data_IF_672637859089
#
_entry.id   IF_672637859089
#
_cell.length_a   1.000
_cell.length_b   1.000
_cell.length_c   1.000
_cell.angle_alpha   90.00
_cell.angle_beta   90.00
_cell.angle_gamma   90.00
#
_symmetry.space_group_name_H-M   'P 1'
#
loop_
_entity.id
_entity.type
_entity.pdbx_description
1 polymer ?
#
# COMPACT_ATOMS: atom_id res chain seq x y z
N UNK A 1 -4.40 1.83 41.54
CA UNK A 1 -3.46 3.08 40.54
C UNK A 1 -2.80 2.11 39.41
N UNK A 2 -1.87 1.24 39.66
CA UNK A 2 -0.73 0.26 39.23
C UNK A 2 -1.64 -0.87 37.95
N UNK A 3 -2.81 -1.54 38.76
CA UNK A 3 -3.21 -2.80 38.77
C UNK A 3 -4.40 -2.60 37.48
N UNK A 4 -5.27 -1.23 37.04
CA UNK A 4 -6.47 -0.90 36.47
C UNK A 4 -5.74 -0.67 34.76
N UNK A 5 -4.34 -0.17 34.98
CA UNK A 5 -4.03 0.32 33.79
C UNK A 5 -3.52 -1.31 32.60
N UNK A 6 -3.09 -2.12 33.25
CA UNK A 6 -2.21 -3.62 33.01
C UNK A 6 -3.85 -4.17 32.24
N UNK A 7 -4.91 -4.26 33.02
CA UNK A 7 -6.46 -4.47 32.11
C UNK A 7 -6.78 -4.30 31.14
N UNK A 8 -6.52 -3.03 30.94
CA UNK A 8 -6.66 -2.27 29.50
C UNK A 8 -5.74 -2.73 28.41
N UNK A 9 -4.55 -3.40 28.54
CA UNK A 9 -3.51 -4.02 27.66
C UNK A 9 -3.88 -4.97 27.10
N UNK A 10 -4.65 -5.90 27.39
CA UNK A 10 -4.99 -7.33 27.17
C UNK A 10 -5.98 -7.24 25.92
N UNK A 11 -7.07 -6.96 25.74
CA UNK A 11 -8.32 -6.84 25.24
C UNK A 11 -7.74 -6.00 23.66
N UNK A 12 -7.11 -6.47 22.95
CA UNK A 12 -6.81 -6.51 21.32
C UNK A 12 -8.38 -7.01 20.89
N UNK A 13 -9.84 -6.57 21.10
CA UNK A 13 -10.70 -7.03 20.20
C UNK A 13 -10.24 -7.11 18.76
N UNK A 14 -9.95 -8.60 18.27
CA UNK A 14 -9.80 -8.92 16.91
C UNK A 14 -10.81 -8.38 15.82
N UNK A 15 -10.55 -7.29 15.37
CA UNK A 15 -11.43 -6.87 14.67
C UNK A 15 -12.04 -7.76 13.80
N UNK A 16 -13.22 -8.08 13.90
CA UNK A 16 -13.74 -9.42 13.25
C UNK A 16 -15.04 -8.96 12.37
N UNK A 17 -14.56 -8.32 11.26
CA UNK A 17 -15.42 -7.62 10.23
C UNK A 17 -16.59 -8.75 9.79
N UNK A 18 -17.67 -8.20 10.07
CA UNK A 18 -18.36 -8.74 9.89
C UNK A 18 -19.18 -9.14 7.91
N UNK A 19 -19.70 -10.43 7.89
CA UNK A 19 -20.08 -10.47 6.50
C UNK A 19 -20.74 -9.20 6.18
N UNK A 20 -21.60 -8.43 6.45
CA UNK A 20 -22.25 -7.53 6.20
C UNK A 20 -21.43 -6.39 5.36
N UNK A 21 -20.38 -5.62 6.10
CA UNK A 21 -19.16 -5.23 6.12
C UNK A 21 -18.57 -5.65 4.98
N UNK A 22 -17.81 -6.82 4.88
CA UNK A 22 -17.28 -7.59 3.79
C UNK A 22 -18.13 -7.23 2.48
N UNK A 23 -18.88 -7.63 2.71
CA UNK A 23 -20.50 -7.10 1.14
C UNK A 23 -20.17 -5.84 0.62
N UNK A 24 -20.61 -5.11 1.78
CA UNK A 24 -20.94 -3.73 1.64
C UNK A 24 -18.83 -3.10 0.82
N UNK A 25 -18.06 -3.32 1.68
CA UNK A 25 -17.33 -3.22 1.04
C UNK A 25 -16.55 -3.48 -0.74
N UNK A 26 -16.98 -5.05 -0.84
CA UNK A 26 -16.98 -5.37 -2.13
C UNK A 26 -17.72 -5.03 -2.97
N UNK A 27 -18.99 -4.57 -2.79
CA UNK A 27 -19.79 -3.74 -3.32
C UNK A 27 -19.11 -2.25 -3.78
N UNK A 28 -19.01 -1.43 -2.84
CA UNK A 28 -18.40 -0.15 -2.73
C UNK A 28 -16.97 -0.36 -3.90
N UNK A 29 -16.24 -1.35 -3.68
CA UNK A 29 -14.93 -1.66 -4.45
C UNK A 29 -15.32 -1.54 -5.91
N UNK A 30 -16.62 -2.68 -6.37
CA UNK A 30 -16.77 -2.65 -8.02
C UNK A 30 -17.68 -1.42 -8.12
N UNK A 31 -18.69 -0.78 -7.31
CA UNK A 31 -19.24 0.17 -7.85
C UNK A 31 -18.53 1.42 -8.61
N UNK A 32 -18.24 2.19 -7.05
CA UNK A 32 -17.46 3.47 -7.19
C UNK A 32 -15.74 3.28 -7.07
N UNK A 33 -15.59 2.47 -6.85
CA UNK A 33 -14.14 2.46 -6.67
C UNK A 33 -13.54 1.27 -7.38
N UNK A 34 -13.91 0.60 -8.41
CA UNK A 34 -12.81 -0.38 -9.54
C UNK A 34 -12.08 -0.22 -10.01
N UNK A 35 -11.34 0.71 -10.03
CA UNK A 35 -10.35 1.46 -10.56
C UNK A 35 -8.97 1.87 -9.80
N UNK A 36 -9.62 2.04 -8.61
CA UNK A 36 -8.76 2.04 -7.33
C UNK A 36 -8.18 1.35 -6.39
N UNK A 37 -9.48 -0.06 -6.19
CA UNK A 37 -8.92 -1.23 -5.31
C UNK A 37 -8.75 -1.96 -6.30
N UNK A 38 -7.41 -2.14 -6.14
CA UNK A 38 -6.60 -3.36 -6.76
C UNK A 38 -7.31 -5.20 -6.20
N UNK A 39 -7.39 -4.96 -5.11
CA UNK A 39 -7.47 -6.24 -4.52
C UNK A 39 -7.66 -6.27 -3.13
N UNK A 40 -8.79 -7.31 -2.80
CA UNK A 40 -9.49 -7.28 -1.32
C UNK A 40 -9.43 -8.37 -0.89
N UNK A 41 -8.47 -9.09 -0.22
CA UNK A 41 -8.45 -10.22 0.23
C UNK A 41 -8.47 -10.37 1.80
N UNK A 42 -9.69 -11.39 1.99
CA UNK A 42 -10.36 -11.08 2.93
C UNK A 42 -9.78 -12.44 4.27
N UNK A 43 -9.49 -13.79 3.50
CA UNK A 43 -9.24 -14.82 4.47
C UNK A 43 -7.39 -15.33 4.04
N UNK A 44 -6.36 -15.43 5.14
CA UNK A 44 -6.86 -15.64 6.79
C UNK A 44 -6.96 -14.17 7.25
N UNK A 45 -6.18 -13.14 6.65
CA UNK A 45 -6.39 -11.92 6.96
C UNK A 45 -7.07 -11.05 5.58
N UNK A 46 -7.76 -10.00 6.67
CA UNK A 46 -8.03 -8.35 5.40
C UNK A 46 -7.32 -7.66 5.12
N UNK A 47 -6.60 -7.31 4.02
CA UNK A 47 -5.80 -6.80 3.18
C UNK A 47 -6.44 -6.42 2.43
N UNK A 48 -5.86 -4.70 1.85
CA UNK A 48 -6.78 -4.47 0.94
C UNK A 48 -5.15 -3.27 0.13
N UNK A 49 -5.71 -3.37 -1.21
CA UNK A 49 -4.49 -2.66 -2.24
C UNK A 49 -5.33 -2.17 -3.08
N UNK A 50 -4.55 -0.74 -2.77
CA UNK A 50 -5.45 0.34 -3.77
C UNK A 50 -4.20 1.51 -3.74
N UNK A 51 -4.84 2.35 -5.30
CA UNK A 51 -3.85 3.52 -5.52
C UNK A 51 -4.88 4.16 -6.97
N UNK A 52 -4.65 5.21 -6.83
CA UNK A 52 -5.06 6.39 -8.19
C UNK A 52 -4.26 5.73 -9.50
N UNK A 53 -4.88 5.30 -10.02
CA UNK A 53 -4.52 4.93 -11.68
C UNK A 53 -3.75 6.22 -12.20
N UNK A 54 -3.92 7.44 -11.97
CA UNK A 54 -2.95 8.36 -11.96
C UNK A 54 -1.49 8.68 -11.64
N UNK A 55 -1.34 8.28 -10.14
CA UNK A 55 -0.47 8.21 -9.21
C UNK A 55 0.69 6.74 -10.02
N UNK A 56 0.08 5.48 -10.22
CA UNK A 56 0.52 4.40 -11.11
C UNK A 56 1.57 4.71 -12.45
N UNK A 57 0.54 5.56 -13.21
CA UNK A 57 0.99 6.00 -14.21
C UNK A 57 2.16 6.90 -14.20
N UNK A 58 1.69 8.07 -13.60
CA UNK A 58 3.03 8.71 -13.19
C UNK A 58 4.39 8.57 -12.45
N UNK A 59 4.40 7.21 -11.38
CA UNK A 59 5.55 6.65 -11.37
C UNK A 59 5.62 5.89 -12.54
N UNK A 60 5.45 5.07 -13.15
CA UNK A 60 5.68 4.23 -14.48
C UNK A 60 6.66 5.09 -15.17
N UNK A 61 6.26 6.41 -15.40
CA UNK A 61 6.85 7.53 -16.38
C UNK A 61 7.96 8.16 -15.82
N UNK A 62 8.13 8.47 -14.39
CA UNK A 62 9.11 8.47 -13.45
C UNK A 62 10.55 7.70 -13.73
N UNK A 63 9.92 6.40 -13.67
CA UNK A 63 10.67 5.34 -13.75
C UNK A 63 11.88 4.84 -14.95
N UNK A 64 10.54 5.14 -15.99
CA UNK A 64 11.23 5.20 -17.57
C UNK A 64 12.52 6.12 -17.38
N UNK A 65 11.97 7.75 -17.57
CA UNK A 65 13.15 8.77 -17.60
C UNK A 65 14.26 8.24 -16.73
N UNK A 66 14.06 8.13 -15.39
CA UNK A 66 15.83 7.57 -14.43
C UNK A 66 16.50 6.54 -15.12
N UNK A 67 15.40 5.44 -15.56
CA UNK A 67 16.10 4.51 -16.15
C UNK A 67 17.38 4.64 -17.85
N UNK A 68 16.26 5.83 -18.47
CA UNK A 68 16.93 6.43 -19.64
C UNK A 68 17.92 7.42 -19.35
N UNK A 69 17.72 8.21 -18.06
CA UNK A 69 18.52 9.37 -18.23
C UNK A 69 19.21 8.83 -16.55
N UNK A 70 20.68 8.75 -16.66
CA UNK A 70 20.90 8.47 -15.03
C UNK A 70 21.46 9.96 -14.45
N UNK A 71 20.93 10.78 -14.89
CA UNK A 71 21.21 12.03 -14.02
C UNK A 71 20.28 12.38 -13.23
N UNK A 72 19.01 12.29 -13.02
CA UNK A 72 17.46 11.88 -12.94
C UNK A 72 17.85 10.61 -11.68
N UNK A 73 17.98 10.99 -10.98
CA UNK A 73 18.24 9.56 -9.67
C UNK A 73 16.55 9.84 -8.96
N UNK A 74 16.04 8.38 -9.32
CA UNK A 74 15.04 7.94 -8.60
C UNK A 74 15.27 7.66 -6.89
N UNK A 75 13.92 8.23 -6.23
CA UNK A 75 13.72 7.26 -5.19
C UNK A 75 12.53 6.49 -4.48
N UNK A 76 12.23 5.24 -4.48
CA UNK A 76 11.28 4.52 -3.94
C UNK A 76 11.67 4.20 -2.97
N UNK A 77 10.50 4.20 -1.65
CA UNK A 77 10.39 3.67 -0.54
C UNK A 77 8.95 3.03 -0.39
N UNK A 78 9.50 2.24 0.48
CA UNK A 78 8.28 1.64 1.18
C UNK A 78 8.32 0.93 2.30
N UNK A 79 6.98 0.54 3.19
CA UNK A 79 6.75 0.28 4.85
C UNK A 79 6.69 1.87 5.30
N UNK A 80 6.30 2.60 4.93
CA UNK A 80 6.26 3.61 6.07
C UNK A 80 4.90 3.52 6.30
N UNK A 81 4.78 2.36 7.64
CA UNK A 81 4.13 2.05 8.54
C UNK A 81 3.14 2.95 9.78
N UNK A 82 1.95 3.57 9.50
CA UNK A 82 1.21 4.00 10.29
C UNK A 82 0.04 3.25 11.32
N UNK A 83 -0.53 3.40 12.11
CA UNK A 83 -1.95 2.98 12.94
C UNK A 83 -3.03 3.72 12.34
N UNK A 84 -4.12 2.88 11.33
CA UNK A 84 -5.22 3.40 11.67
C UNK A 84 -6.28 2.72 11.78
N UNK A 85 -7.11 2.70 13.23
CA UNK A 85 -7.68 2.47 14.39
C UNK A 85 -6.80 1.21 14.47
N UNK A 86 -7.47 -0.15 14.26
CA UNK A 86 -7.44 -1.24 14.56
C UNK A 86 -6.59 -2.09 13.20
N UNK A 87 -6.35 -1.27 12.39
CA UNK A 87 -5.98 -2.22 11.07
C UNK A 87 -3.88 -0.97 11.19
N UNK A 88 -3.11 -1.64 10.07
CA UNK A 88 -1.73 -0.48 9.69
C UNK A 88 -2.36 -0.21 8.19
N UNK A 89 -1.33 0.98 8.07
CA UNK A 89 -1.08 1.58 6.21
C UNK A 89 0.18 1.37 6.11
N UNK A 90 0.31 0.48 5.03
CA UNK A 90 1.96 0.81 4.62
C UNK A 90 1.71 1.32 3.38
N UNK A 91 2.64 2.30 2.64
CA UNK A 91 2.76 3.25 1.63
C UNK A 91 4.23 2.73 1.06
N UNK A 92 3.47 2.55 -0.25
CA UNK A 92 5.14 2.95 -1.54
C UNK A 92 5.30 4.37 -1.84
N UNK A 93 6.17 5.18 -1.95
CA UNK A 93 6.32 6.02 -1.83
C UNK A 93 7.68 6.42 -2.98
N UNK A 94 7.29 7.66 -4.08
CA UNK A 94 8.26 7.87 -4.93
C UNK A 94 8.54 9.42 -4.87
N UNK A 95 9.50 10.03 -5.51
CA UNK A 95 10.23 11.12 -5.89
C UNK A 95 9.61 11.64 -7.04
N UNK A 96 8.69 12.70 -7.22
CA UNK A 96 8.16 12.70 -8.29
C UNK A 96 9.55 13.89 -8.64
N UNK A 97 10.15 13.79 -9.93
CA UNK A 97 11.07 14.37 -10.34
C UNK A 97 11.03 15.51 -11.25
N UNK A 98 9.79 15.75 -11.79
CA UNK A 98 9.83 16.86 -12.85
C UNK A 98 9.05 18.25 -11.70
N UNK A 99 8.79 17.95 -10.29
CA UNK A 99 8.30 19.61 -9.83
C UNK A 99 9.93 19.61 -9.06
N UNK A 100 10.10 20.53 -9.04
CA UNK A 100 10.98 21.70 -7.93
C UNK A 100 10.99 21.19 -6.78
N UNK A 101 12.07 20.88 -6.31
CA UNK A 101 12.77 20.36 -5.26
C UNK A 101 11.88 18.80 -4.51
N UNK A 102 11.74 17.96 -5.66
CA UNK A 102 11.66 16.47 -5.98
C UNK A 102 10.66 15.94 -4.77
N UNK A 103 9.53 16.44 -4.73
CA UNK A 103 8.62 16.27 -3.73
C UNK A 103 8.28 14.40 -3.75
N UNK A 104 7.64 14.04 -2.23
CA UNK A 104 7.45 12.53 -1.97
C UNK A 104 5.92 12.57 -2.55
N UNK A 105 5.73 11.53 -3.17
CA UNK A 105 4.19 11.33 -3.07
C UNK A 105 4.21 9.51 -2.97
N UNK A 106 2.93 9.14 -2.61
CA UNK A 106 2.07 7.93 -2.63
C UNK A 106 1.90 7.21 -3.46
N UNK A 107 2.35 6.15 -4.13
CA UNK A 107 2.13 5.53 -5.41
C UNK A 107 0.92 4.27 -5.06
N UNK A 108 1.12 3.58 -3.76
CA UNK A 108 0.39 2.44 -3.76
C UNK A 108 0.05 2.05 -2.19
N UNK A 109 -1.29 2.07 -1.52
CA UNK A 109 -1.61 1.97 -0.21
C UNK A 109 -1.77 0.50 0.26
N UNK A 110 -1.31 -0.14 1.10
CA UNK A 110 -1.63 -1.40 1.34
C UNK A 110 -2.55 -0.92 3.18
N UNK A 111 -3.94 -1.64 3.36
CA UNK A 111 -4.48 -1.69 4.58
C UNK A 111 -4.34 -3.07 4.99
N UNK A 112 -3.97 -3.47 6.06
CA UNK A 112 -3.79 -4.61 6.80
C UNK A 112 -4.31 -5.33 7.86
N UNK A 113 -4.34 -5.85 8.53
CA UNK A 113 -4.91 -6.21 10.23
C UNK A 113 -3.82 -6.41 11.01
N UNK A 114 -2.64 -6.87 9.88
CA UNK A 114 -1.61 -7.17 10.89
C UNK A 114 0.04 -7.28 10.10
N UNK A 115 1.28 -6.77 10.53
CA UNK A 115 2.18 -6.63 10.06
C UNK A 115 3.13 -7.85 9.72
N UNK A 116 2.25 -8.64 9.18
CA UNK A 116 3.22 -9.94 9.06
C UNK A 116 4.42 -9.80 7.65
N UNK A 117 5.67 -9.67 7.93
CA UNK A 117 6.58 -10.26 6.54
C UNK A 117 5.80 -10.64 5.27
N UNK A 118 5.56 -11.87 5.36
CA UNK A 118 4.83 -12.30 4.33
C UNK A 118 3.78 -11.62 3.36
N UNK A 119 3.22 -11.02 4.32
CA UNK A 119 2.35 -9.66 3.74
C UNK A 119 2.77 -8.73 2.93
N UNK A 120 4.00 -8.31 3.04
CA UNK A 120 4.18 -7.50 2.59
C UNK A 120 5.19 -7.73 1.35
N UNK A 121 5.63 -9.38 1.55
CA UNK A 121 6.75 -9.73 0.49
C UNK A 121 5.11 -10.20 -0.77
N UNK A 122 4.24 -10.75 -0.62
CA UNK A 122 2.88 -10.67 -1.57
C UNK A 122 2.91 -9.51 -2.10
N UNK A 123 2.97 -8.34 -1.13
CA UNK A 123 2.10 -6.50 -1.50
C UNK A 123 3.46 -6.40 -2.93
N UNK A 124 4.40 -6.96 -2.85
CA UNK A 124 5.91 -6.12 -3.68
C UNK A 124 5.98 -7.36 -4.61
N UNK A 125 5.54 -8.70 -4.59
CA UNK A 125 6.08 -9.58 -5.53
C UNK A 125 4.74 -9.38 -6.47
N UNK A 126 3.35 -9.79 -6.10
CA UNK A 126 1.94 -9.37 -7.16
C UNK A 126 1.72 -8.42 -7.67
N UNK A 127 1.92 -7.04 -6.25
CA UNK A 127 0.88 -5.70 -7.06
C UNK A 127 2.38 -4.56 -7.53
N UNK A 128 3.25 -4.71 -6.71
CA UNK A 128 4.13 -3.79 -7.17
C UNK A 128 5.06 -4.31 -8.41
N UNK A 129 5.80 -5.36 -8.60
CA UNK A 129 6.04 -5.53 -9.95
C UNK A 129 5.48 -5.90 -10.85
N UNK A 130 4.14 -6.08 -11.02
CA UNK A 130 3.05 -5.93 -11.71
C UNK A 130 2.41 -4.60 -12.50
N UNK A 131 1.84 -4.08 -11.39
CA UNK A 131 1.30 -2.91 -11.46
C UNK A 131 2.89 -1.43 -12.40
N UNK A 132 3.62 -1.67 -11.65
CA UNK A 132 4.79 -0.60 -11.70
C UNK A 132 6.17 -1.43 -12.61
N UNK A 133 5.82 -2.60 -13.47
CA UNK A 133 6.78 -3.41 -14.54
C UNK A 133 7.96 -2.87 -14.11
N UNK A 134 8.38 -3.59 -13.04
CA UNK A 134 9.77 -3.26 -12.46
C UNK A 134 10.83 -4.12 -13.40
N UNK A 135 9.81 -5.51 -13.77
CA UNK A 135 10.90 -6.13 -14.26
C UNK A 135 11.97 -5.75 -16.16
N UNK A 136 11.18 -4.94 -16.95
CA UNK A 136 11.28 -3.97 -16.92
C UNK A 136 12.07 -3.20 -16.94
N UNK A 137 12.48 -2.89 -15.85
CA UNK A 137 13.98 -1.37 -14.94
C UNK A 137 14.46 -2.73 -14.35
N UNK A 138 15.33 -3.27 -14.94
CA UNK A 138 16.24 -4.80 -14.34
C UNK A 138 17.34 -3.89 -12.91
N UNK A 139 16.83 -2.75 -13.29
CA UNK A 139 18.40 -1.80 -12.43
C UNK A 139 18.04 -0.91 -11.28
N UNK A 140 16.93 -1.02 -10.83
CA UNK A 140 16.42 0.03 -9.62
C UNK A 140 16.38 -0.49 -8.36
N UNK A 141 16.69 -1.66 -8.27
CA UNK A 141 17.37 -2.24 -6.70
C UNK A 141 19.21 -2.62 -6.53
#
# INVERSE_FOLDING_TARGET
VCDEVIRGMTDKSILTVSRDEIYGLLELAKQDFEKIIHVIEIYPETNVVFSDPSCIQLAIDLLKRSYTNKRIPQLMSYDTTFNLGDCYVSILVMRDTDILGDPIFPVLFMVHEKKLLKTHELFWGRFVKKLINLDKCKRIL
#
